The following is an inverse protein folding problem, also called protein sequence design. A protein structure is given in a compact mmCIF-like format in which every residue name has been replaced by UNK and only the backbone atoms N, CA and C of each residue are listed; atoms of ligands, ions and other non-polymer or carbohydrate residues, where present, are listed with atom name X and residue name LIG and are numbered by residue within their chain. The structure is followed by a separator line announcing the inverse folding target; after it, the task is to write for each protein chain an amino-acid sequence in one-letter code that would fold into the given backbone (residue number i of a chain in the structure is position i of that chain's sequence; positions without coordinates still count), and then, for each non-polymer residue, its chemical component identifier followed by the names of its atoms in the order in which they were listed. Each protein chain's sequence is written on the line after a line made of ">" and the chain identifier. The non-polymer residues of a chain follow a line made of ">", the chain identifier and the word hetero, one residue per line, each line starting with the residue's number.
data_IF_437318494780
#
_entry.id   IF_437318494780
#
_cell.length_a   1.000
_cell.length_b   1.000
_cell.length_c   1.000
_cell.angle_alpha   90.00
_cell.angle_beta   90.00
_cell.angle_gamma   90.00
#
_symmetry.space_group_name_H-M   'P 1'
#
loop_
_entity.id
_entity.type
_entity.pdbx_description
1 polymer ?
#
# COMPACT_ATOMS: atom_id res chain seq x y z
N UNK A 1 2.47 -3.82 -4.39
CA UNK A 1 3.25 -4.22 -3.34
C UNK A 1 2.65 -5.09 -2.44
N UNK A 2 2.82 -5.70 -1.60
CA UNK A 2 2.24 -6.23 -0.58
C UNK A 2 3.00 -6.41 1.12
N UNK A 3 1.93 -6.15 2.00
CA UNK A 3 2.19 -5.96 3.18
C UNK A 3 1.22 -6.37 3.89
N UNK A 4 1.79 -6.07 5.48
CA UNK A 4 1.05 -6.85 6.60
C UNK A 4 0.44 -5.21 7.66
N UNK A 5 -0.48 -5.10 8.06
CA UNK A 5 -0.72 -4.38 9.07
C UNK A 5 -1.17 -4.84 10.80
N UNK A 6 -0.15 -4.23 11.56
CA UNK A 6 -1.16 -4.87 13.01
C UNK A 6 -1.37 -6.36 13.24
N UNK A 7 -2.38 -6.68 13.71
CA UNK A 7 -3.30 -8.27 14.03
C UNK A 7 -4.11 -8.34 12.58
N UNK A 8 -3.87 -7.70 11.75
CA UNK A 8 -5.15 -7.68 10.50
C UNK A 8 -4.60 -9.15 9.92
N UNK A 9 -5.98 -10.20 9.68
CA UNK A 9 -5.68 -11.80 9.47
C UNK A 9 -5.14 -11.62 8.02
N UNK A 10 -5.31 -10.57 7.44
CA UNK A 10 -4.89 -11.07 5.37
C UNK A 10 -3.61 -9.90 5.30
N UNK A 11 -3.17 -10.33 4.73
CA UNK A 11 -2.21 -9.37 3.69
C UNK A 11 -2.68 -8.50 3.28
N UNK A 12 -2.15 -7.40 2.59
CA UNK A 12 -2.58 -5.95 1.80
C UNK A 12 -2.07 -6.10 0.71
N UNK A 13 -2.35 -5.78 -0.69
CA UNK A 13 -1.33 -5.49 -1.54
C UNK A 13 -2.22 -3.98 -1.85
N UNK A 14 -0.95 -3.39 -1.78
CA UNK A 14 -1.19 -1.97 -2.15
C UNK A 14 -0.40 -1.47 -3.65
N UNK A 15 -1.63 -1.24 -4.76
CA UNK A 15 -0.87 -0.72 -5.71
C UNK A 15 -0.81 0.67 -6.07
N UNK A 16 0.28 1.41 -6.04
CA UNK A 16 0.77 2.87 -6.26
C UNK A 16 0.83 3.27 -7.47
N UNK A 17 0.08 3.90 -8.06
CA UNK A 17 0.21 5.14 -9.29
C UNK A 17 0.32 6.42 -9.26
N UNK A 18 1.73 6.68 -10.22
CA UNK A 18 2.06 8.52 -9.55
C UNK A 18 1.90 8.39 -11.26
N UNK A 19 0.89 10.04 -11.57
CA UNK A 19 0.85 10.71 -12.50
C UNK A 19 1.75 11.64 -12.48
N UNK A 20 3.07 11.91 -13.49
CA UNK A 20 3.88 12.99 -13.69
C UNK A 20 4.46 13.22 -11.91
N UNK A 21 4.31 11.97 -11.12
CA UNK A 21 5.16 11.84 -9.67
C UNK A 21 4.80 13.58 -8.87
N UNK A 22 3.61 13.72 -9.13
CA UNK A 22 3.03 14.60 -8.08
C UNK A 22 1.36 14.60 -7.43
N UNK A 23 0.86 13.33 -8.69
CA UNK A 23 -0.60 13.12 -8.43
C UNK A 23 -0.17 11.85 -8.23
N UNK A 24 -0.82 11.16 -6.95
CA UNK A 24 -0.40 9.91 -6.90
C UNK A 24 -2.14 9.44 -6.16
N UNK A 25 -2.00 8.04 -7.12
CA UNK A 25 -3.55 7.23 -7.09
C UNK A 25 -2.49 5.90 -6.28
N UNK A 26 -4.25 5.32 -5.84
CA UNK A 26 -3.36 4.38 -5.07
C UNK A 26 -5.29 3.38 -4.98
N UNK A 27 -4.32 1.79 -5.12
CA UNK A 27 -5.69 0.80 -4.79
C UNK A 27 -5.03 -0.20 -3.80
N UNK A 28 -6.10 -0.36 -2.92
CA UNK A 28 -6.13 -1.05 -1.86
C UNK A 28 -6.92 -2.50 -1.95
N UNK A 29 -6.35 -3.72 -2.00
CA UNK A 29 -6.97 -4.84 -2.08
C UNK A 29 -6.49 -5.86 -0.79
N UNK A 30 -7.30 -7.03 -0.68
CA UNK A 30 -6.39 -7.82 0.17
C UNK A 30 -5.78 -8.87 -0.70
N UNK A 31 -4.69 -9.31 -0.40
CA UNK A 31 -3.70 -10.13 -1.31
C UNK A 31 -4.38 -11.37 -1.27
N UNK A 32 -5.16 -12.16 -0.68
CA UNK A 32 -4.70 -13.77 -0.74
C UNK A 32 -6.64 -13.89 -0.76
N UNK A 33 -6.97 -13.29 -0.01
CA UNK A 33 -8.42 -13.99 0.74
C UNK A 33 -9.50 -12.33 1.13
N UNK A 34 -10.48 -12.61 0.23
CA UNK A 34 -11.49 -11.38 1.13
C UNK A 34 -11.51 -11.30 2.53
N UNK A 35 -11.11 -9.95 3.15
CA UNK A 35 -11.36 -9.96 4.61
C UNK A 35 -12.27 -9.10 5.02
N UNK A 36 -12.60 -8.90 5.88
CA UNK A 36 -13.17 -7.67 6.58
C UNK A 36 -13.13 -6.69 6.05
N UNK A 37 -14.37 -5.86 5.35
CA UNK A 37 -14.38 -4.33 4.64
C UNK A 37 -13.97 -3.31 6.14
N UNK A 38 -14.01 -3.75 7.53
CA UNK A 38 -13.62 -3.17 8.52
C UNK A 38 -12.44 -2.46 8.35
N UNK A 39 -11.45 -3.65 8.40
CA UNK A 39 -9.82 -3.43 8.11
C UNK A 39 -9.25 -2.79 6.99
N UNK A 40 -9.72 -2.82 5.46
CA UNK A 40 -9.83 -1.98 4.56
C UNK A 40 -9.85 -0.51 4.28
N UNK A 41 -11.18 -0.23 5.17
CA UNK A 41 -11.81 0.66 5.60
C UNK A 41 -10.77 1.64 6.70
N UNK A 42 -9.97 1.08 7.74
CA UNK A 42 -8.97 1.50 8.48
C UNK A 42 -7.73 1.69 7.80
N UNK A 43 -7.64 1.15 6.74
CA UNK A 43 -5.92 1.43 6.18
C UNK A 43 -6.69 2.38 5.38
N UNK A 44 -7.70 2.71 4.32
CA UNK A 44 -7.82 3.37 3.56
C UNK A 44 -8.06 5.03 4.36
N UNK A 45 -8.52 5.02 5.45
CA UNK A 45 -8.61 6.11 6.33
C UNK A 45 -7.38 6.78 6.72
N UNK A 46 -6.56 5.65 6.88
CA UNK A 46 -4.91 6.13 7.71
C UNK A 46 -4.49 6.47 6.03
N UNK A 47 -4.51 6.17 5.22
CA UNK A 47 -3.92 6.62 3.65
C UNK A 47 -4.39 7.91 3.44
N UNK A 48 -5.16 8.29 3.59
CA UNK A 48 -6.19 9.49 3.56
C UNK A 48 -5.79 10.46 4.38
N UNK A 49 -5.40 9.79 5.58
CA UNK A 49 -4.89 10.92 7.30
C UNK A 49 -3.86 11.39 7.73
N UNK A 50 -3.24 10.33 7.47
CA UNK A 50 -1.42 10.00 8.26
C UNK A 50 -0.72 9.96 6.49
N UNK A 51 -0.33 11.39 6.20
CA UNK A 51 0.66 10.98 4.77
C UNK A 51 2.17 10.61 4.73
N UNK A 52 2.16 10.79 6.61
CA UNK A 52 3.57 9.79 7.12
C UNK A 52 3.42 8.23 6.66
N UNK A 53 2.32 7.91 6.71
CA UNK A 53 1.97 6.55 6.69
C UNK A 53 1.80 5.92 5.22
N UNK A 54 1.19 7.07 4.51
CA UNK A 54 1.31 7.02 3.01
C UNK A 54 3.16 7.07 1.96
N UNK A 55 3.72 7.80 2.61
CA UNK A 55 4.88 7.76 2.24
C UNK A 55 5.88 6.86 2.13
N UNK A 56 5.47 6.18 3.78
CA UNK A 56 6.66 5.14 4.05
C UNK A 56 6.21 4.40 3.14
N UNK A 57 4.73 3.78 2.63
CA UNK A 57 4.59 2.88 1.85
C UNK A 57 4.77 3.34 0.18
N UNK A 58 4.58 4.19 0.04
CA UNK A 58 5.73 5.03 -1.03
C UNK A 58 6.78 4.75 -1.21
N UNK A 59 7.59 5.07 -0.11
CA UNK A 59 9.01 4.59 -0.36
C UNK A 59 9.34 3.07 -0.36
N UNK A 60 8.68 2.29 0.15
CA UNK A 60 8.97 0.82 0.19
C UNK A 60 8.56 0.18 -0.62
N UNK A 61 7.74 1.25 -1.88
CA UNK A 61 7.32 0.37 -2.89
C UNK A 61 8.40 0.67 -3.71
N UNK A 62 8.99 2.16 -3.81
CA UNK A 62 10.59 2.08 -4.87
C UNK A 62 11.62 1.73 -4.31
N UNK A 63 11.94 1.06 -2.91
CA UNK A 63 13.00 0.18 -2.78
C UNK A 63 12.31 -0.83 -3.18
N UNK A 64 11.50 -1.65 -3.18
CA UNK A 64 11.05 -2.86 -4.24
C UNK A 64 11.12 -2.57 -5.81
N UNK A 65 11.34 -1.77 -6.13
CA UNK A 65 11.31 -1.42 -7.23
C UNK A 65 12.98 -1.24 -8.11
N UNK A 66 13.63 -0.86 -6.98
CA UNK A 66 15.02 -0.67 -7.19
C UNK A 66 16.08 -2.05 -6.87
N UNK A 67 15.43 -3.19 -6.22
CA UNK A 67 15.61 -3.75 -5.52
C UNK A 67 15.73 -4.81 -6.48
N UNK A 68 15.13 -4.82 -7.81
CA UNK A 68 15.19 -5.60 -9.12
C UNK A 68 16.49 -5.02 -10.04
N UNK A 69 17.65 -6.15 -9.64
CA UNK A 69 18.87 -5.64 -10.45
C UNK A 69 18.37 -6.25 -11.57
N UNK A 70 18.98 -5.22 -12.83
CA UNK A 70 19.00 -5.63 -13.94
C UNK A 70 20.15 -6.45 -14.22
N UNK A 71 19.53 -7.59 -14.44
CA UNK A 71 20.79 -8.95 -14.32
C UNK A 71 20.84 -8.76 -16.24
#
# INVERSE_FOLDING_TARGET
>A
MQFHYGEHKQPYELALFSKRGIDWDYSLIFAKESGPEEEILIIEDKLEKDDDFFDELVDAAYEKLEEEPSE
#
